data_IF_771217349998
#
_entry.id   IF_771217349998
#
_cell.length_a   1.000
_cell.length_b   1.000
_cell.length_c   1.000
_cell.angle_alpha   90.00
_cell.angle_beta   90.00
_cell.angle_gamma   90.00
#
_symmetry.space_group_name_H-M   'P 1'
#
loop_
_entity.id
_entity.type
_entity.pdbx_description
1 polymer ?
#
# COMPACT_ATOMS: atom_id res chain seq x y z
N UNK A 1 -1.42 -12.75 12.98
CA UNK A 1 -0.74 -11.96 11.92
C UNK A 1 -1.34 -11.88 10.57
N UNK A 2 -2.61 -11.85 10.50
CA UNK A 2 -3.45 -11.59 9.69
C UNK A 2 -4.36 -10.33 9.73
N UNK A 3 -4.67 -10.00 11.28
CA UNK A 3 -4.76 -8.97 12.14
C UNK A 3 -3.83 -7.49 11.72
N UNK A 4 -2.79 -7.84 12.17
CA UNK A 4 -2.03 -6.53 11.93
C UNK A 4 -2.19 -6.21 10.00
N UNK A 5 -1.81 -7.16 9.47
CA UNK A 5 -1.80 -6.66 7.81
C UNK A 5 -3.45 -5.98 7.67
N UNK A 6 -4.51 -6.98 7.96
CA UNK A 6 -5.49 -5.71 8.08
C UNK A 6 -5.70 -4.70 8.49
N UNK A 7 -5.40 -3.93 9.87
CA UNK A 7 -5.03 -2.89 10.26
C UNK A 7 -4.13 -2.34 9.67
N UNK A 8 -3.45 -2.68 9.30
CA UNK A 8 -2.06 -2.07 8.26
C UNK A 8 -3.28 -1.15 6.48
N UNK A 9 -3.55 -2.36 6.61
CA UNK A 9 -4.42 -1.37 5.17
C UNK A 9 -5.72 -0.57 5.47
N UNK A 10 -6.41 -1.09 6.64
CA UNK A 10 -7.52 -0.09 6.90
C UNK A 10 -6.83 1.09 7.84
N UNK A 11 -5.37 1.48 8.46
CA UNK A 11 -5.04 2.62 8.71
C UNK A 11 -4.70 3.13 7.93
N UNK A 12 -3.93 2.46 6.52
CA UNK A 12 -3.65 3.82 5.09
C UNK A 12 -5.23 3.53 4.49
N UNK A 13 -5.69 2.63 4.29
CA UNK A 13 -7.49 3.37 3.79
C UNK A 13 -7.43 4.92 4.19
N UNK A 14 -7.65 4.92 6.08
CA UNK A 14 -8.32 5.76 6.16
C UNK A 14 -7.82 6.98 6.33
N UNK A 15 -6.26 7.08 5.90
CA UNK A 15 -5.64 8.31 5.49
C UNK A 15 -5.39 8.78 4.51
N UNK A 16 -5.54 7.68 3.97
CA UNK A 16 -6.61 8.14 2.11
C UNK A 16 -7.80 9.00 2.25
N UNK A 17 -8.25 8.35 3.29
CA UNK A 17 -9.71 9.20 3.29
C UNK A 17 -9.67 10.52 3.86
N UNK A 18 -8.63 10.42 5.03
CA UNK A 18 -8.32 11.67 5.88
C UNK A 18 -7.52 13.20 4.57
N UNK A 19 -6.83 12.13 3.78
CA UNK A 19 -6.10 13.22 2.50
C UNK A 19 -7.55 13.60 1.40
N UNK A 20 -8.09 12.75 1.55
CA UNK A 20 -9.09 13.47 -0.02
C UNK A 20 -10.54 14.11 0.60
N UNK A 21 -10.73 14.19 1.82
CA UNK A 21 -11.46 14.88 2.30
C UNK A 21 -10.77 16.23 2.81
N UNK A 22 -9.21 15.97 3.27
CA UNK A 22 -8.89 17.53 3.19
C UNK A 22 -8.94 18.04 1.74
N UNK A 23 -9.03 17.47 0.24
CA UNK A 23 -9.00 18.54 -0.83
C UNK A 23 -10.33 19.33 -0.89
N UNK A 24 -11.67 18.64 0.01
CA UNK A 24 -12.76 19.48 -0.08
C UNK A 24 -12.57 20.59 1.01
N UNK A 25 -11.43 21.15 1.53
CA UNK A 25 -11.28 22.23 2.34
C UNK A 25 -12.27 21.89 3.32
N UNK A 26 -12.26 20.75 4.49
CA UNK A 26 -13.19 19.80 5.15
C UNK A 26 -12.16 20.55 6.45
N UNK A 27 -10.99 20.78 6.55
CA UNK A 27 -9.88 20.45 7.46
C UNK A 27 -9.44 22.10 7.54
N UNK A 28 -8.84 22.54 8.81
CA UNK A 28 -8.33 24.09 8.57
C UNK A 28 -7.00 23.70 7.29
N UNK A 29 -7.34 25.19 7.19
CA UNK A 29 -5.74 25.21 6.08
C UNK A 29 -4.43 24.58 6.98
N UNK A 30 -4.09 24.72 8.02
CA UNK A 30 -2.86 24.14 8.24
C UNK A 30 -2.59 23.04 8.35
N UNK A 31 -3.91 22.42 8.72
CA UNK A 31 -3.69 20.92 8.92
C UNK A 31 -3.90 19.92 6.87
N UNK A 32 -4.72 21.08 6.11
CA UNK A 32 -4.76 20.69 4.96
C UNK A 32 -3.17 21.14 4.37
N UNK A 33 -2.51 21.71 4.45
CA UNK A 33 -1.49 21.88 3.69
C UNK A 33 -0.47 20.96 4.72
N UNK A 34 -0.12 20.14 5.87
CA UNK A 34 0.32 19.43 6.36
C UNK A 34 0.03 18.01 5.55
N UNK A 35 -1.41 17.90 5.80
CA UNK A 35 -1.78 16.11 4.83
C UNK A 35 -1.45 16.78 3.70
N UNK A 36 -1.62 17.60 2.54
CA UNK A 36 -1.26 17.77 1.12
C UNK A 36 0.46 17.69 1.38
N UNK A 37 1.70 17.62 1.99
CA UNK A 37 2.55 17.32 2.00
C UNK A 37 3.27 16.17 2.49
N UNK A 38 2.85 15.68 3.62
CA UNK A 38 2.53 14.30 3.71
C UNK A 38 2.20 13.31 2.80
N UNK A 39 0.91 13.40 2.47
CA UNK A 39 0.46 12.64 1.60
C UNK A 39 1.30 12.43 0.20
N UNK A 40 1.86 13.72 -0.18
CA UNK A 40 2.87 13.52 -1.37
C UNK A 40 4.06 12.90 -1.07
N UNK A 41 4.83 13.14 0.07
CA UNK A 41 5.72 12.35 1.02
C UNK A 41 4.99 10.51 0.84
N UNK A 42 4.49 10.72 1.35
CA UNK A 42 3.71 9.02 1.65
C UNK A 42 3.73 8.16 0.17
N UNK A 43 3.01 8.85 -0.69
CA UNK A 43 3.00 8.78 -2.64
C UNK A 43 4.42 8.36 -2.87
N UNK A 44 5.39 9.30 -3.06
CA UNK A 44 6.69 8.95 -3.49
C UNK A 44 7.19 7.93 -2.96
N UNK A 45 7.31 7.41 -1.58
CA UNK A 45 7.64 6.41 -0.80
C UNK A 45 6.76 5.07 -1.56
N UNK A 46 5.67 4.96 -1.51
CA UNK A 46 5.09 3.90 -2.61
C UNK A 46 5.12 3.88 -3.80
N UNK A 47 5.87 5.20 -4.52
CA UNK A 47 5.92 4.94 -5.69
C UNK A 47 7.30 4.62 -6.02
N UNK A 48 8.40 4.46 -5.28
CA UNK A 48 9.68 4.04 -5.05
C UNK A 48 9.66 2.61 -4.82
N UNK A 49 8.92 1.96 -3.97
CA UNK A 49 8.13 0.48 -3.56
C UNK A 49 7.73 -0.19 -4.90
N UNK A 50 6.71 0.48 -5.31
CA UNK A 50 6.40 -0.43 -6.48
C UNK A 50 7.51 -0.49 -8.02
N UNK A 51 8.33 0.96 -7.56
CA UNK A 51 9.31 1.21 -9.23
C UNK A 51 10.58 0.11 -8.55
N UNK A 52 10.43 -0.34 -7.19
CA UNK A 52 11.62 -1.24 -6.81
C UNK A 52 11.45 -2.96 -7.38
N UNK A 53 9.85 -2.85 -7.05
CA UNK A 53 9.30 -4.42 -7.57
C UNK A 53 9.37 -4.55 -8.67
N UNK A 54 9.07 -3.33 -9.66
CA UNK A 54 8.86 -3.77 -11.62
C UNK A 54 10.18 -3.71 -11.85
N UNK A 55 11.20 -3.32 -11.12
CA UNK A 55 12.19 -3.51 -11.49
C UNK A 55 12.81 -4.49 -11.51
N UNK A 56 12.61 -5.47 -10.09
CA UNK A 56 12.69 -6.99 -9.69
C UNK A 56 12.46 -7.89 -10.05
N UNK A 57 10.92 -7.64 -10.11
CA UNK A 57 10.11 -8.50 -11.28
C UNK A 57 9.51 -8.43 -12.02
N UNK A 58 9.83 -7.71 -12.81
CA UNK A 58 8.79 -7.23 -14.40
C UNK A 58 9.26 -8.40 -15.14
N UNK A 59 10.32 -9.09 -15.25
CA UNK A 59 10.65 -10.27 -16.12
C UNK A 59 9.68 -11.36 -16.22
N UNK A 60 8.98 -11.69 -15.14
CA UNK A 60 8.10 -13.00 -14.65
C UNK A 60 7.03 -12.89 -14.92
N UNK A 61 6.28 -11.69 -14.73
CA UNK A 61 4.08 -11.94 -14.44
C UNK A 61 3.55 -11.05 -15.69
N UNK A 62 2.63 -11.59 -16.45
CA UNK A 62 2.02 -11.76 -17.24
C UNK A 62 0.38 -10.61 -17.08
N UNK A 63 0.54 -10.61 -15.59
CA UNK A 63 -0.54 -9.38 -15.17
C UNK A 63 -0.06 -8.42 -14.24
N UNK A 64 0.49 -7.79 -14.09
CA UNK A 64 1.23 -6.83 -12.68
C UNK A 64 0.39 -5.53 -12.61
N UNK A 65 -0.53 -5.52 -13.45
CA UNK A 65 -0.94 -3.56 -13.32
C UNK A 65 -1.85 -3.68 -12.47
N UNK A 66 -2.66 -4.74 -11.95
CA UNK A 66 -3.11 -4.46 -10.79
C UNK A 66 -3.17 -4.39 -9.06
N UNK A 67 -2.40 -5.49 -8.88
CA UNK A 67 -0.96 -5.57 -7.97
C UNK A 67 -0.38 -4.25 -7.79
N UNK A 68 0.38 -3.94 -8.54
CA UNK A 68 0.85 -2.42 -8.47
C UNK A 68 0.02 -1.62 -7.88
N UNK A 69 -1.47 -1.38 -8.63
CA UNK A 69 -2.17 -0.88 -7.81
C UNK A 69 -2.07 -0.37 -7.00
N UNK A 70 -2.78 -1.89 -6.41
CA UNK A 70 -3.17 -1.83 -4.82
C UNK A 70 -1.51 -2.05 -3.79
N UNK A 71 -0.54 -2.45 -4.29
CA UNK A 71 0.58 -1.82 -3.83
C UNK A 71 0.90 -0.39 -3.71
N UNK A 72 0.36 0.70 -4.80
CA UNK A 72 0.50 1.43 -4.38
C UNK A 72 -0.45 2.59 -3.78
N UNK A 73 -1.76 1.75 -3.33
CA UNK A 73 -2.94 2.51 -2.42
C UNK A 73 -2.32 1.65 -0.89
N UNK A 74 -2.19 0.12 -0.82
CA UNK A 74 -2.16 -0.37 0.45
C UNK A 74 -0.58 -0.52 1.04
N UNK A 75 0.53 -0.24 -0.06
CA UNK A 75 1.61 -0.85 0.52
C UNK A 75 1.91 -2.44 0.52
N UNK A 76 3.17 -2.71 0.85
CA UNK A 76 3.46 -4.42 0.87
C UNK A 76 2.20 -5.47 1.68
N UNK A 77 1.32 -4.46 2.33
CA UNK A 77 0.20 -5.13 2.97
C UNK A 77 -0.28 -6.02 1.97
N UNK A 78 -0.53 -5.72 0.81
CA UNK A 78 -1.32 -6.55 -0.32
C UNK A 78 -0.08 -7.99 -0.38
N UNK A 79 0.73 -7.97 -0.19
CA UNK A 79 1.77 -9.24 -1.10
C UNK A 79 1.74 -10.53 0.44
N UNK A 80 1.62 -9.44 1.76
CA UNK A 80 2.19 -10.20 2.61
C UNK A 80 1.16 -11.47 2.71
N UNK A 81 -0.59 -11.14 3.06
CA UNK A 81 -1.22 -12.29 3.12
C UNK A 81 -0.97 -13.95 1.70
N UNK A 82 -0.15 -12.83 0.83
CA UNK A 82 -0.11 -14.25 -0.21
C UNK A 82 1.36 -14.64 -0.02
N UNK A 83 2.24 -14.46 0.31
CA UNK A 83 3.63 -14.63 1.28
C UNK A 83 3.19 -16.19 2.19
N UNK A 84 2.59 -15.44 3.08
CA UNK A 84 2.50 -16.16 4.01
C UNK A 84 1.68 -17.58 4.11
N UNK A 85 0.65 -17.59 2.97
CA UNK A 85 0.12 -18.64 2.48
C UNK A 85 1.07 -19.65 1.85
N UNK A 86 1.89 -19.24 0.78
CA UNK A 86 2.67 -19.91 0.19
C UNK A 86 3.62 -20.36 1.25
N UNK A 87 3.89 -19.88 2.84
CA UNK A 87 5.05 -20.64 3.61
C UNK A 87 3.99 -21.51 4.38
N UNK A 88 2.68 -21.27 4.28
CA UNK A 88 1.97 -22.47 4.90
C UNK A 88 1.76 -23.75 4.30
N UNK A 89 1.35 -23.48 3.18
CA UNK A 89 1.68 -24.54 2.40
C UNK A 89 2.48 -25.35 2.30
N UNK A 90 3.96 -25.06 2.12
CA UNK A 90 5.14 -25.69 2.11
C UNK A 90 5.77 -26.12 3.39
N UNK A 91 4.96 -25.54 4.53
CA UNK A 91 5.04 -26.38 6.26
C UNK A 91 3.95 -27.46 6.20
N UNK A 92 2.98 -27.96 5.26
CA UNK A 92 2.05 -28.90 5.86
C UNK A 92 3.03 -29.96 4.62
N UNK A 93 3.62 -29.60 3.89
CA UNK A 93 4.24 -31.26 2.75
C UNK A 93 5.52 -31.53 3.38
N UNK A 94 5.79 -31.11 4.31
CA UNK A 94 6.84 -31.98 5.14
C UNK A 94 6.70 -32.51 6.33
#
# INVERSE_FOLDING_TARGET
MKIIILAGKTITLAFWGFVLVSLFSVFSQSVTQMLGWVGVAVLLVHFAEVAMFTKRFGSRLTEPKFDKLMVLIFGIFHIMPFLLDEIKTEGQQG
#
